data_IF_981018796157
#
_entry.id   IF_981018796157
#
_cell.length_a   1.000
_cell.length_b   1.000
_cell.length_c   1.000
_cell.angle_alpha   90.00
_cell.angle_beta   90.00
_cell.angle_gamma   90.00
#
_symmetry.space_group_name_H-M   'P 1'
#
loop_
_entity.id
_entity.type
_entity.pdbx_description
1 polymer ?
#
# COMPACT_ATOMS: atom_id res chain seq x y z
N UNK A 1 5.91 1.14 2.67
CA UNK A 1 6.31 -0.47 3.55
C UNK A 1 6.96 -0.75 2.95
N UNK A 2 8.39 -0.73 4.17
CA UNK A 2 9.61 -1.42 4.00
C UNK A 2 10.67 -2.56 4.30
N UNK A 3 11.19 -3.10 3.52
CA UNK A 3 11.95 -4.24 4.57
C UNK A 3 13.47 -4.34 3.70
N UNK A 4 13.65 -5.72 3.82
CA UNK A 4 14.89 -5.43 3.00
C UNK A 4 15.06 -6.05 1.76
N UNK A 5 15.77 -5.75 0.55
CA UNK A 5 15.30 -5.56 -1.05
C UNK A 5 15.29 -7.45 -1.68
N UNK A 6 15.46 -7.97 -0.77
CA UNK A 6 15.14 -9.62 -1.16
C UNK A 6 14.31 -10.30 0.42
N UNK A 7 13.64 -11.18 -0.41
CA UNK A 7 12.97 -11.57 0.58
C UNK A 7 11.28 -11.35 1.55
N UNK A 8 10.50 -10.71 0.97
CA UNK A 8 9.71 -10.32 0.34
C UNK A 8 8.58 -10.01 1.75
N UNK A 9 9.90 -9.79 3.02
CA UNK A 9 9.42 -9.55 4.25
C UNK A 9 9.41 -7.65 4.50
N UNK A 10 8.42 -7.50 4.83
CA UNK A 10 7.71 -6.06 5.39
C UNK A 10 7.95 -6.22 6.74
N UNK A 11 9.10 -5.09 7.16
CA UNK A 11 9.63 -4.83 8.65
C UNK A 11 9.28 -3.58 9.37
N UNK A 12 8.48 -2.91 8.67
CA UNK A 12 8.27 -1.48 8.90
C UNK A 12 7.06 -0.83 8.13
N UNK A 13 6.37 0.07 7.98
CA UNK A 13 5.82 1.45 7.25
C UNK A 13 6.17 2.39 7.60
N UNK A 14 6.17 3.33 6.81
CA UNK A 14 6.28 4.90 6.44
C UNK A 14 5.06 5.63 6.06
N UNK A 15 4.59 6.16 7.07
CA UNK A 15 3.01 7.22 7.00
C UNK A 15 3.36 7.87 5.96
N UNK A 16 2.71 8.42 4.55
CA UNK A 16 2.86 9.12 3.73
C UNK A 16 1.50 10.16 3.54
N UNK A 17 1.58 11.41 3.50
CA UNK A 17 0.33 11.71 2.97
C UNK A 17 -0.34 11.85 1.91
N UNK A 18 -2.14 11.63 2.17
CA UNK A 18 -2.71 11.69 1.13
C UNK A 18 -2.92 12.95 0.94
N UNK A 19 -2.57 13.30 -0.62
CA UNK A 19 -3.36 14.76 -1.19
C UNK A 19 -4.38 14.54 -1.40
N UNK A 20 -4.97 13.74 -1.79
CA UNK A 20 -6.75 14.25 -1.64
C UNK A 20 -7.20 14.52 -1.16
N UNK A 21 -7.92 15.64 -1.17
CA UNK A 21 -8.67 16.40 -0.15
C UNK A 21 -10.14 16.14 -0.28
N UNK A 22 -10.91 16.14 -1.61
CA UNK A 22 -12.45 16.09 -1.73
C UNK A 22 -13.15 14.70 -1.55
N UNK A 23 -11.73 13.62 -1.86
CA UNK A 23 -12.85 12.39 -1.60
C UNK A 23 -11.92 11.31 -0.88
N UNK A 24 -11.20 11.68 0.29
CA UNK A 24 -9.71 11.44 0.72
C UNK A 24 -10.43 10.09 1.49
N UNK A 25 -11.94 10.06 1.90
CA UNK A 25 -12.74 8.66 2.27
C UNK A 25 -12.37 7.23 1.10
N UNK A 26 -12.14 7.37 -0.19
CA UNK A 26 -12.52 6.73 -1.07
C UNK A 26 -11.44 6.58 -2.33
N UNK A 27 -10.68 7.65 -2.00
CA UNK A 27 -9.51 7.89 -3.08
C UNK A 27 -8.49 8.64 -2.05
N UNK A 28 -6.74 7.92 -2.69
CA UNK A 28 -5.35 8.60 -2.30
C UNK A 28 -4.71 8.75 -2.96
N UNK A 29 -4.01 9.58 -3.05
CA UNK A 29 -2.70 10.01 -3.95
C UNK A 29 -1.19 10.15 -2.87
N UNK A 30 -0.44 9.58 -2.92
CA UNK A 30 0.88 9.42 -1.99
C UNK A 30 1.22 10.86 -2.10
N UNK A 31 2.22 11.65 -1.00
CA UNK A 31 2.80 12.79 -1.33
C UNK A 31 3.91 12.47 -2.31
N UNK A 32 4.38 12.96 -3.40
CA UNK A 32 5.36 12.37 -3.61
C UNK A 32 6.58 12.99 -3.00
N UNK A 33 7.08 14.48 -2.42
CA UNK A 33 8.04 14.22 -1.49
C UNK A 33 8.12 13.62 -0.56
N UNK A 34 6.91 12.59 0.61
CA UNK A 34 6.90 11.71 1.25
C UNK A 34 7.42 10.81 0.62
N UNK A 35 7.28 10.21 -0.48
CA UNK A 35 7.56 9.18 -1.40
C UNK A 35 9.59 9.10 -1.95
N UNK A 36 9.58 10.35 -2.18
CA UNK A 36 10.82 10.71 -1.91
C UNK A 36 11.91 10.60 -1.12
N UNK A 37 11.32 10.71 0.25
CA UNK A 37 11.95 10.79 1.46
C UNK A 37 11.93 9.55 1.62
N UNK A 38 10.34 8.12 1.83
CA UNK A 38 10.82 7.33 2.13
C UNK A 38 11.55 6.21 1.44
N UNK A 39 11.72 6.44 0.27
CA UNK A 39 12.80 5.93 -0.70
C UNK A 39 14.46 5.98 -0.15
N UNK A 40 14.73 7.60 0.09
CA UNK A 40 15.91 7.89 0.68
C UNK A 40 16.53 7.49 1.73
N UNK A 41 15.26 7.40 2.60
CA UNK A 41 15.34 6.60 4.11
C UNK A 41 15.27 5.09 3.83
N UNK A 42 15.10 4.41 3.00
CA UNK A 42 14.96 2.85 2.64
C UNK A 42 16.62 2.27 2.19
N UNK A 43 16.62 3.08 1.11
CA UNK A 43 17.84 3.21 0.34
C UNK A 43 19.65 2.99 1.47
N UNK A 44 19.33 4.25 2.38
CA UNK A 44 20.41 4.73 3.54
C UNK A 44 20.32 3.36 4.14
N UNK A 45 19.46 2.69 4.43
CA UNK A 45 19.00 1.99 5.32
C UNK A 45 19.73 0.20 4.65
N UNK A 46 19.45 0.07 3.34
CA UNK A 46 20.42 -0.78 2.67
C UNK A 46 18.89 -1.72 2.39
N UNK A 47 17.49 -1.19 2.72
CA UNK A 47 15.99 -1.82 2.57
C UNK A 47 15.68 -0.92 1.03
N UNK A 48 14.22 -1.74 0.91
CA UNK A 48 13.56 -1.28 -0.37
C UNK A 48 11.95 -0.92 0.17
N UNK A 49 11.81 0.00 -0.47
CA UNK A 49 9.57 -0.17 -0.80
C UNK A 49 9.93 -1.11 -0.93
N UNK A 50 9.29 -2.21 -0.33
CA UNK A 50 8.30 -3.33 -0.88
C UNK A 50 6.98 -3.61 -1.31
N UNK A 51 6.07 -2.18 -0.77
CA UNK A 51 4.97 -2.24 -1.28
C UNK A 51 4.06 -0.78 -0.74
N UNK A 52 2.79 -0.67 -1.08
CA UNK A 52 1.97 0.41 -0.17
C UNK A 52 0.82 0.06 0.18
N UNK A 53 -0.06 0.77 1.65
CA UNK A 53 -0.39 0.31 1.82
C UNK A 53 -1.59 1.70 2.35
N UNK A 54 -2.95 1.42 2.23
CA UNK A 54 -4.26 2.02 2.71
C UNK A 54 -5.07 1.67 3.15
N UNK A 55 -5.93 2.52 3.87
CA UNK A 55 -7.46 1.98 4.34
C UNK A 55 -8.50 2.48 3.54
N UNK A 56 -9.31 1.07 3.49
CA UNK A 56 -10.89 1.29 3.36
C UNK A 56 -11.60 1.85 4.50
N UNK A 57 -12.60 2.94 4.49
CA UNK A 57 -13.34 3.62 5.77
C UNK A 57 -14.55 2.79 5.51
N UNK A 58 -15.10 1.88 6.44
CA UNK A 58 -16.36 1.67 6.45
C UNK A 58 -16.69 0.87 4.84
N UNK A 59 -15.64 0.32 4.16
CA UNK A 59 -15.43 -0.62 3.11
C UNK A 59 -14.76 -1.95 3.62
N UNK A 60 -15.16 -2.92 2.68
CA UNK A 60 -14.18 -4.29 2.97
C UNK A 60 -12.78 -3.80 2.74
N UNK A 61 -11.70 -4.84 2.54
CA UNK A 61 -10.17 -4.71 2.54
C UNK A 61 -10.42 -5.81 1.16
N UNK A 62 -11.14 -4.95 -0.14
CA UNK A 62 -10.85 -5.98 -1.40
C UNK A 62 -10.65 -5.14 -2.41
N UNK A 63 -9.85 -5.63 -3.41
CA UNK A 63 -9.29 -5.30 -4.50
C UNK A 63 -10.61 -4.53 -5.12
N UNK A 64 -10.10 -3.25 -5.35
CA UNK A 64 -10.82 -1.94 -6.23
C UNK A 64 -10.40 -1.55 -7.24
N UNK A 65 -11.15 -1.67 -8.66
CA UNK A 65 -10.68 -1.39 -10.42
C UNK A 65 -10.42 0.26 -9.72
N UNK A 66 -10.53 0.75 -9.23
CA UNK A 66 -9.71 2.17 -8.85
C UNK A 66 -8.33 1.91 -8.42
N UNK A 67 -8.23 1.48 -7.36
CA UNK A 67 -7.05 1.01 -7.10
C UNK A 67 -5.89 0.09 -8.20
N UNK A 68 -6.68 -1.04 -8.63
CA UNK A 68 -6.18 -1.63 -9.46
C UNK A 68 -5.39 -0.37 -10.98
N UNK A 69 -6.32 0.39 -11.62
CA UNK A 69 -6.11 1.27 -12.99
C UNK A 69 -4.78 2.05 -11.91
N UNK A 70 -4.63 2.37 -10.91
CA UNK A 70 -3.48 3.10 -10.53
C UNK A 70 -2.25 2.86 -9.78
N UNK A 71 -2.12 1.62 -9.60
CA UNK A 71 -1.11 0.49 -9.71
C UNK A 71 0.11 0.42 -9.96
N UNK A 72 1.15 0.30 -10.02
CA UNK A 72 2.46 -0.04 -10.78
C UNK A 72 2.34 -1.68 -10.07
N UNK A 73 3.01 -2.35 -11.52
CA UNK A 73 3.82 -4.23 -11.19
C UNK A 73 5.05 -4.02 -10.47
N UNK A 74 5.15 -5.26 -9.39
CA UNK A 74 6.13 -5.13 -8.63
C UNK A 74 5.95 -5.10 -7.22
N UNK A 75 5.13 -3.74 -6.75
CA UNK A 75 4.95 -3.69 -4.99
C UNK A 75 3.74 -4.77 -5.09
N UNK A 76 3.39 -4.80 -3.20
CA UNK A 76 2.52 -5.25 -2.77
C UNK A 76 1.54 -4.18 -2.30
N UNK A 77 0.40 -4.52 -2.61
CA UNK A 77 -0.62 -3.29 -2.09
C UNK A 77 -1.53 -3.89 -0.75
N UNK A 78 -1.16 -3.25 0.11
CA UNK A 78 -2.47 -3.82 1.65
C UNK A 78 -3.25 -2.80 1.67
N UNK A 79 -4.01 -3.61 1.40
CA UNK A 79 -5.73 -2.75 2.24
C UNK A 79 -6.08 -2.78 3.70
N UNK A 80 -6.12 -2.33 3.63
CA UNK A 80 -6.94 -2.10 5.50
C UNK A 80 -8.66 -2.13 5.62
N UNK A 81 -9.02 -2.71 6.02
CA UNK A 81 -10.70 -2.46 6.21
C UNK A 81 -10.68 -1.90 7.73
N UNK A 82 -11.30 -0.30 7.77
CA UNK A 82 -11.31 0.40 8.86
C UNK A 82 -13.18 0.65 9.01
N UNK A 83 -13.60 -0.17 10.25
CA UNK A 83 -15.23 0.31 10.35
C UNK A 83 -14.85 1.16 11.19
N UNK A 84 -16.27 2.09 11.31
CA UNK A 84 -15.88 2.50 12.58
C UNK A 84 -14.62 3.00 13.48
N UNK A 85 -13.78 3.77 12.11
CA UNK A 85 -12.31 3.78 13.01
C UNK A 85 -11.58 2.56 13.69
N UNK A 86 -12.49 0.94 13.68
CA UNK A 86 -11.45 -0.07 13.60
C UNK A 86 -10.93 -0.53 12.84
N UNK A 87 -10.00 -1.44 13.30
CA UNK A 87 -9.38 -2.47 11.83
C UNK A 87 -9.98 -3.43 12.02
N UNK A 88 -10.44 -4.24 10.96
CA UNK A 88 -11.55 -5.10 11.43
C UNK A 88 -10.83 -6.22 10.10
N UNK A 89 -10.09 -5.79 9.15
CA UNK A 89 -9.88 -6.98 8.11
C UNK A 89 -8.66 -6.93 7.18
N UNK A 90 -7.71 -7.21 6.98
CA UNK A 90 -6.44 -7.08 5.67
C UNK A 90 -6.35 -8.03 4.60
N UNK A 91 -6.51 -7.21 3.82
CA UNK A 91 -6.05 -8.23 2.34
C UNK A 91 -4.69 -7.43 1.47
N UNK A 92 -3.89 -8.57 1.25
CA UNK A 92 -2.78 -8.08 -0.13
C UNK A 92 -2.98 -8.54 -1.38
N UNK A 93 -2.91 -7.52 -1.92
CA UNK A 93 -2.50 -7.29 -3.45
C UNK A 93 -2.09 -7.20 -4.66
N UNK A 94 -1.33 -7.84 -5.44
CA UNK A 94 -0.35 -7.46 -6.50
C UNK A 94 -0.70 -7.16 -8.09
N UNK A 95 -0.31 -6.22 -8.40
CA UNK A 95 -0.48 -5.91 -10.16
C UNK A 95 0.24 -6.59 -10.40
N UNK A 96 0.15 -7.54 -12.26
CA UNK A 96 1.09 -7.96 -12.69
C UNK A 96 1.50 -7.21 -14.25
N UNK A 97 0.77 -6.13 -14.14
CA UNK A 97 1.18 -5.29 -14.95
C UNK A 97 0.16 -3.69 -14.48
N UNK A 98 1.36 -2.42 -14.43
CA UNK A 98 0.49 -1.45 -14.59
C UNK A 98 -0.53 -1.40 -14.74
N UNK A 99 -1.71 -0.56 -13.94
CA UNK A 99 -3.03 0.25 -14.12
C UNK A 99 -3.50 -1.61 -14.50
N UNK A 100 -3.16 -2.97 -13.96
CA UNK A 100 -3.92 -3.94 -14.58
C UNK A 100 -4.63 -4.28 -13.43
N UNK A 101 -5.24 -5.59 -13.69
CA UNK A 101 -6.52 -6.27 -12.33
C UNK A 101 -5.18 -6.66 -11.05
N UNK A 102 -5.94 -6.16 -10.09
CA UNK A 102 -4.88 -6.81 -8.60
C UNK A 102 -5.63 -8.28 -8.93
N UNK A 103 -4.51 -8.99 -8.34
CA UNK A 103 -4.60 -10.39 -7.88
C UNK A 103 -4.50 -10.38 -6.31
N UNK A 104 -4.93 -11.86 -5.51
CA UNK A 104 -5.03 -12.15 -4.23
C UNK A 104 -3.44 -12.29 -3.88
N UNK A 105 -2.28 -11.72 -2.67
CA UNK A 105 -1.52 -11.99 -2.38
C UNK A 105 -1.15 -12.25 -0.93
N UNK A 106 -1.58 -14.00 -0.61
CA UNK A 106 -1.07 -14.50 0.50
C UNK A 106 0.00 -13.42 1.36
N UNK A 107 -0.75 -13.56 3.07
CA UNK A 107 0.33 -12.38 4.15
C UNK A 107 0.35 -13.27 5.47
N UNK A 108 1.16 -13.64 5.95
CA UNK A 108 1.98 -13.96 7.14
C UNK A 108 1.92 -12.79 8.05
N UNK A 109 1.73 -13.17 9.26
CA UNK A 109 2.65 -12.36 9.93
C UNK A 109 3.00 -13.09 11.47
N UNK A 110 4.01 -12.51 11.74
CA UNK A 110 5.14 -13.54 11.97
C UNK A 110 5.76 -12.90 13.44
#
# INVERSE_FOLDING_TARGET
MVGPRRGGKITHSVRARNTVVDRARDRYEIDPRDMIKAQREADDAGEDILGYYHSHPDHPARASVFDAERSWAGPVYLIVSCVEGEVVDANAFIARQDGGPFRDEPIEVA
#
